data_IF_578139591290
#
_entry.id   IF_578139591290
#
_cell.length_a   1.000
_cell.length_b   1.000
_cell.length_c   1.000
_cell.angle_alpha   90.00
_cell.angle_beta   90.00
_cell.angle_gamma   90.00
#
_symmetry.space_group_name_H-M   'P 1'
#
loop_
_entity.id
_entity.type
_entity.pdbx_description
1 polymer ?
#
# COMPACT_ATOMS: atom_id res chain seq x y z
N UNK A 1 4.89 1.62 -2.75
CA UNK A 1 3.77 2.03 -1.20
C UNK A 1 3.84 0.51 -0.23
N UNK A 2 3.09 -0.38 -1.24
CA UNK A 2 2.48 -2.02 -0.90
C UNK A 2 3.72 -2.44 -0.54
N UNK A 3 5.02 -3.14 -1.26
CA UNK A 3 6.16 -3.30 -0.87
C UNK A 3 7.10 -2.72 0.06
N UNK A 4 7.02 -1.52 -0.06
CA UNK A 4 7.43 -0.72 1.71
C UNK A 4 6.60 -1.26 2.59
N UNK A 5 5.41 -1.18 2.77
CA UNK A 5 4.70 -1.81 4.08
C UNK A 5 5.24 -3.24 4.52
N UNK A 6 5.23 -3.84 3.14
CA UNK A 6 4.93 -5.27 3.40
C UNK A 6 5.97 -5.71 3.63
N UNK A 7 7.21 -5.43 3.06
CA UNK A 7 8.75 -6.28 2.44
C UNK A 7 8.43 -7.19 1.07
N UNK A 8 7.52 -7.20 0.61
CA UNK A 8 7.29 -8.41 -0.61
C UNK A 8 6.52 -7.97 -1.25
N UNK A 9 6.22 -8.73 -1.92
CA UNK A 9 5.63 -8.79 -3.30
C UNK A 9 3.47 -8.64 -2.94
N UNK A 10 3.74 -9.95 -2.38
CA UNK A 10 2.51 -10.64 -1.69
C UNK A 10 1.61 -9.75 -0.64
N UNK A 11 2.23 -9.37 0.28
CA UNK A 11 1.57 -9.14 1.47
C UNK A 11 1.02 -10.00 2.45
N UNK A 12 0.75 -9.62 3.47
CA UNK A 12 -0.24 -10.16 4.48
C UNK A 12 -1.00 -9.32 4.96
N UNK A 13 -2.00 -9.61 5.50
CA UNK A 13 -3.27 -8.57 5.75
C UNK A 13 -2.68 -8.14 7.41
N UNK A 14 -3.09 -6.77 7.57
CA UNK A 14 -3.73 -6.30 7.05
C UNK A 14 -3.42 -5.05 6.06
N UNK A 15 -2.01 -5.45 6.08
CA UNK A 15 -1.03 -4.12 5.32
C UNK A 15 -0.80 -3.93 3.41
N UNK A 16 -1.35 -5.35 3.09
CA UNK A 16 -1.93 -5.98 1.57
C UNK A 16 -2.93 -5.05 1.07
N UNK A 17 -3.64 -5.10 2.34
CA UNK A 17 -5.14 -4.14 2.02
C UNK A 17 -5.27 -2.78 2.01
N UNK A 18 -4.22 -2.17 2.21
CA UNK A 18 -4.14 -0.66 1.88
C UNK A 18 -3.92 -0.30 0.85
N UNK A 19 -3.75 -0.75 -0.15
CA UNK A 19 -3.01 -0.22 -1.54
C UNK A 19 -4.29 -1.03 -2.13
N UNK A 20 -4.65 -2.31 -1.93
CA UNK A 20 -5.04 -3.18 -2.90
C UNK A 20 -6.91 -3.40 -2.13
N UNK A 21 -7.18 -3.34 -1.33
CA UNK A 21 -8.38 -3.59 -0.59
C UNK A 21 -8.98 -4.84 0.06
N UNK A 22 -9.86 -4.63 0.69
CA UNK A 22 -10.09 -6.24 0.72
C UNK A 22 -11.68 -6.65 0.50
N UNK A 23 -11.73 -6.27 -0.52
CA UNK A 23 -13.11 -6.28 -1.58
C UNK A 23 -13.61 -5.48 -2.90
N UNK A 24 -13.79 -5.73 -4.21
CA UNK A 24 -14.05 -5.41 -5.20
C UNK A 24 -15.59 -5.15 -5.29
N UNK A 25 -15.67 -3.95 -6.23
CA UNK A 25 -16.65 -3.83 -6.70
C UNK A 25 -17.10 -4.42 -7.66
N UNK A 26 -18.05 -5.33 -8.37
CA UNK A 26 -18.38 -5.88 -9.53
C UNK A 26 -17.68 -7.16 -10.33
N UNK A 27 -17.15 -7.68 -8.97
CA UNK A 27 -16.73 -9.31 -9.31
C UNK A 27 -15.35 -9.48 -10.46
N UNK A 28 -14.48 -10.12 -10.16
CA UNK A 28 -14.12 -11.30 -9.68
C UNK A 28 -13.34 -11.06 -9.12
N UNK A 29 -12.61 -11.47 -7.68
CA UNK A 29 -11.45 -11.62 -6.86
C UNK A 29 -10.13 -11.59 -7.80
N UNK A 30 -9.97 -12.51 -8.91
CA UNK A 30 -9.08 -13.16 -9.43
C UNK A 30 -8.26 -12.49 -10.09
N UNK A 31 -8.66 -11.64 -10.28
CA UNK A 31 -7.99 -10.42 -11.19
C UNK A 31 -6.79 -9.58 -10.71
N UNK A 32 -6.51 -10.01 -9.61
CA UNK A 32 -4.88 -9.22 -9.49
C UNK A 32 -3.70 -9.81 -10.16
N UNK A 33 -3.51 -10.64 -11.25
CA UNK A 33 -2.36 -11.40 -11.57
C UNK A 33 -1.61 -10.45 -12.28
N UNK A 34 -1.97 -9.05 -12.98
CA UNK A 34 -1.22 -8.83 -13.71
C UNK A 34 -0.93 -7.25 -14.06
N UNK A 35 -0.89 -6.43 -13.46
CA UNK A 35 -1.05 -4.91 -13.35
C UNK A 35 -1.71 -3.89 -12.96
N UNK A 36 -1.08 -2.56 -12.37
CA UNK A 36 -2.33 -1.62 -11.65
C UNK A 36 -3.60 -1.55 -12.20
N UNK A 37 -3.52 -1.51 -13.83
CA UNK A 37 -4.50 -1.05 -14.57
C UNK A 37 -5.78 -1.68 -14.28
N UNK A 38 -5.65 -3.13 -13.79
CA UNK A 38 -6.75 -4.28 -13.88
C UNK A 38 -7.58 -4.27 -12.11
N UNK A 39 -6.70 -3.62 -11.30
CA UNK A 39 -7.28 -3.75 -10.22
C UNK A 39 -8.62 -3.40 -9.30
N UNK A 40 -9.57 -2.56 -10.90
CA UNK A 40 -11.03 -2.28 -10.73
C UNK A 40 -11.27 -1.47 -9.50
N UNK A 41 -12.47 -1.02 -9.18
CA UNK A 41 -12.49 -0.16 -7.86
C UNK A 41 -12.46 -1.32 -6.60
N UNK A 42 -11.76 -0.61 -5.99
CA UNK A 42 -11.63 -1.62 -4.24
C UNK A 42 -12.07 -0.97 -3.03
N UNK A 43 -12.32 -1.80 -2.39
CA UNK A 43 -12.72 -1.07 -0.97
C UNK A 43 -12.59 -1.96 0.27
N UNK A 44 -12.70 -1.10 1.43
CA UNK A 44 -12.06 -1.38 3.12
C UNK A 44 -13.92 -1.57 4.04
N UNK A 45 -14.57 -1.94 4.25
CA UNK A 45 -15.41 -1.79 5.22
C UNK A 45 -14.66 -0.96 6.82
N UNK A 46 -15.98 -0.03 7.47
CA UNK A 46 -15.44 0.70 8.92
C UNK A 46 -14.59 -0.29 9.93
N UNK A 47 -14.66 -1.55 10.20
CA UNK A 47 -13.98 -2.25 10.82
C UNK A 47 -12.24 -2.35 10.31
N UNK A 48 -12.79 -3.07 9.18
CA UNK A 48 -11.12 -3.20 8.41
C UNK A 48 -10.35 -2.13 8.32
N UNK A 49 -10.89 -1.18 8.09
CA UNK A 49 -10.45 0.46 7.82
C UNK A 49 -9.86 0.74 9.38
N UNK A 50 -10.29 0.68 10.31
CA UNK A 50 -9.73 0.26 11.66
C UNK A 50 -8.64 -0.39 12.04
N UNK A 51 -8.49 -1.64 11.70
CA UNK A 51 -7.50 -2.77 11.76
C UNK A 51 -6.32 -1.94 10.71
N UNK A 52 -6.39 -1.60 9.66
CA UNK A 52 -5.60 -0.80 9.01
C UNK A 52 -5.37 -0.05 9.40
N UNK A 53 -5.90 1.33 9.57
CA UNK A 53 -5.29 2.39 10.83
C UNK A 53 -4.52 1.86 11.78
N UNK A 54 -4.64 0.96 12.90
CA UNK A 54 -4.49 0.37 13.91
C UNK A 54 -2.64 -0.54 13.84
N UNK A 55 -2.46 -1.08 12.65
CA UNK A 55 -1.58 -1.77 11.94
C UNK A 55 -0.16 -0.38 11.23
N UNK A 56 -1.14 0.53 10.58
CA UNK A 56 -0.62 1.19 10.16
C UNK A 56 0.50 2.51 11.02
N UNK A 57 -0.35 2.73 12.03
CA UNK A 57 -0.32 3.54 13.03
C UNK A 57 1.34 3.12 13.69
N UNK A 58 1.40 1.90 13.97
CA UNK A 58 2.67 1.22 14.32
C UNK A 58 3.78 0.78 13.81
N UNK A 59 4.01 1.23 12.76
CA UNK A 59 5.11 1.04 11.67
C UNK A 59 6.09 2.11 12.01
N UNK A 60 7.76 1.52 12.22
CA UNK A 60 8.11 2.92 11.98
C UNK A 60 8.65 3.21 11.00
N UNK A 61 9.38 4.50 11.13
CA UNK A 61 10.70 5.10 10.01
C UNK A 61 11.47 3.79 9.74
N UNK A 62 12.21 3.10 10.66
CA UNK A 62 13.47 2.39 10.70
C UNK A 62 12.86 1.10 9.94
N UNK A 63 11.59 0.62 10.25
CA UNK A 63 11.14 -0.58 9.86
C UNK A 63 10.82 -0.43 8.04
N UNK A 64 10.10 0.74 8.04
CA UNK A 64 9.75 1.21 6.48
C UNK A 64 11.34 1.29 5.56
N UNK A 65 12.42 1.88 6.32
CA UNK A 65 13.80 1.93 5.82
C UNK A 65 14.14 0.57 5.30
N UNK A 66 14.17 -0.74 6.28
CA UNK A 66 14.50 -2.36 6.63
C UNK A 66 14.12 -2.63 5.24
N UNK A 67 12.62 -2.03 4.70
CA UNK A 67 11.90 -2.38 3.91
C UNK A 67 12.52 -2.29 2.17
N UNK A 68 12.68 -1.25 2.42
CA UNK A 68 13.57 -0.24 0.89
C UNK A 68 14.41 -1.28 0.54
N UNK A 69 14.11 -2.37 -0.48
CA UNK A 69 15.12 -3.36 -0.99
C UNK A 69 15.21 -2.99 -2.56
N UNK A 70 15.96 -1.61 -2.49
CA UNK A 70 15.68 -0.78 -3.85
C UNK A 70 16.57 -2.08 -5.49
N UNK A 71 17.20 -2.81 -4.90
CA UNK A 71 17.74 -3.65 -6.25
C UNK A 71 16.58 -5.16 -6.29
N UNK A 72 15.78 -5.65 -5.28
CA UNK A 72 14.84 -6.41 -5.32
C UNK A 72 13.97 -5.77 -5.75
N UNK A 73 13.06 -4.76 -5.20
CA UNK A 73 11.99 -3.85 -6.00
C UNK A 73 12.58 -3.82 -7.79
N UNK A 74 13.96 -3.35 -8.01
CA UNK A 74 13.43 -3.18 -9.74
C UNK A 74 13.78 -4.66 -10.18
N UNK A 75 14.40 -5.56 -9.93
CA UNK A 75 14.43 -6.90 -10.24
C UNK A 75 12.84 -7.06 -10.47
N UNK A 76 12.31 -7.19 -9.34
CA UNK A 76 10.85 -7.37 -9.32
C UNK A 76 9.59 -6.47 -10.10
N UNK A 77 10.36 -5.55 -10.82
CA UNK A 77 9.48 -4.52 -11.35
C UNK A 77 8.48 -4.18 -11.05
N UNK A 78 8.69 -3.75 -9.42
CA UNK A 78 7.99 -3.23 -8.99
C UNK A 78 7.64 -1.40 -9.64
N UNK A 79 6.57 -1.28 -9.91
CA UNK A 79 6.05 -0.10 -10.57
C UNK A 79 6.34 1.41 -9.17
N UNK A 80 6.68 2.28 -9.39
CA UNK A 80 7.50 3.02 -11.04
C UNK A 80 8.88 2.02 -11.38
N UNK A 81 8.82 1.39 -12.39
CA UNK A 81 10.11 0.38 -13.03
C UNK A 81 10.95 1.71 -12.81
N UNK A 82 12.51 1.11 -12.46
CA UNK A 82 13.86 1.64 -12.91
C UNK A 82 13.85 2.90 -12.56
N UNK A 83 13.13 2.92 -11.18
CA UNK A 83 13.57 4.58 -10.35
C UNK A 83 14.11 3.91 -9.09
N UNK A 84 13.96 2.82 -8.35
CA UNK A 84 14.32 2.09 -7.08
C UNK A 84 15.67 2.05 -7.17
N UNK A 85 16.73 2.15 -7.80
CA UNK A 85 18.06 2.02 -7.53
C UNK A 85 18.55 3.14 -8.11
N UNK A 86 17.85 3.98 -9.22
CA UNK A 86 18.46 4.66 -9.92
C UNK A 86 18.02 6.27 -8.93
N UNK A 87 17.04 6.18 -8.21
CA UNK A 87 16.97 7.51 -7.11
C UNK A 87 17.40 7.20 -5.84
N UNK A 88 17.49 5.94 -5.69
CA UNK A 88 17.75 5.77 -4.27
C UNK A 88 16.88 6.23 -2.92
N UNK A 89 17.86 6.52 -2.17
CA UNK A 89 16.98 7.32 -0.90
C UNK A 89 16.66 8.25 -1.07
N UNK A 90 16.28 8.91 -2.42
CA UNK A 90 15.45 9.99 -2.61
C UNK A 90 13.79 9.90 -3.09
N UNK A 91 14.19 8.02 -3.51
CA UNK A 91 13.27 7.77 -3.46
C UNK A 91 12.01 6.80 -2.38
N UNK A 92 13.40 6.79 -1.36
CA UNK A 92 12.67 5.98 0.07
C UNK A 92 12.15 7.86 0.49
N UNK A 93 12.49 8.85 0.45
CA UNK A 93 12.68 10.04 1.27
C UNK A 93 11.03 10.24 0.61
N UNK A 94 10.96 9.91 -0.78
CA UNK A 94 9.70 10.25 -1.52
C UNK A 94 7.72 9.18 -0.73
N UNK A 95 8.51 8.36 -1.17
CA UNK A 95 7.54 7.44 -0.38
C UNK A 95 7.36 7.79 1.17
N UNK A 96 8.32 7.78 2.04
CA UNK A 96 7.98 8.38 3.59
C UNK A 96 7.20 9.23 3.38
N UNK A 97 7.19 10.39 2.54
CA UNK A 97 6.01 11.37 2.68
C UNK A 97 4.97 11.34 2.21
N UNK A 98 4.30 10.02 0.82
CA UNK A 98 3.31 9.54 1.19
C UNK A 98 2.66 8.72 2.47
N UNK A 99 3.86 7.98 3.00
CA UNK A 99 3.17 7.42 4.51
C UNK A 99 2.64 8.16 5.02
N UNK A 100 3.18 9.01 5.70
CA UNK A 100 2.92 9.58 6.50
C UNK A 100 1.27 10.66 6.04
N UNK A 101 0.90 10.87 4.71
CA UNK A 101 -0.48 10.92 4.16
C UNK A 101 -1.45 9.93 4.85
N UNK A 102 -0.96 8.84 4.19
CA UNK A 102 -0.91 7.82 4.45
C UNK A 102 -2.29 7.41 5.89
N UNK A 103 -1.13 7.46 6.79
CA UNK A 103 -1.53 6.91 8.05
C UNK A 103 -2.46 8.09 8.16
N UNK A 104 -2.68 9.39 7.99
CA UNK A 104 -3.22 10.58 8.57
C UNK A 104 -4.83 10.27 8.20
N UNK A 105 -4.69 9.43 6.48
CA UNK A 105 -6.19 9.73 5.91
C UNK A 105 -6.72 8.46 7.16
N UNK A 106 -5.95 7.02 7.06
CA UNK A 106 -6.87 5.89 7.54
C UNK A 106 -7.17 6.32 8.53
N UNK A 107 -6.50 7.28 9.92
CA UNK A 107 -6.76 7.67 11.28
C UNK A 107 -7.96 8.27 11.07
N UNK A 108 -8.50 9.05 10.09
CA UNK A 108 -9.17 10.35 10.17
C UNK A 108 -10.62 8.82 9.38
N UNK A 109 -10.67 8.26 8.55
CA UNK A 109 -11.43 7.55 7.89
C UNK A 109 -11.91 6.72 9.36
N UNK A 110 -10.78 6.09 9.93
CA UNK A 110 -11.73 5.10 11.17
C UNK A 110 -11.87 5.73 12.27
N UNK A 111 -11.76 6.79 12.66
CA UNK A 111 -12.27 7.94 14.06
C UNK A 111 -13.65 8.19 13.60
N UNK A 112 -14.07 8.38 11.79
CA UNK A 112 -15.35 8.43 11.57
C UNK A 112 -16.22 7.61 11.27
N UNK A 113 -15.67 6.46 11.45
CA UNK A 113 -16.21 5.17 11.07
C UNK A 113 -16.82 5.09 9.83
N UNK A 114 -15.71 5.34 8.41
CA UNK A 114 -15.67 5.77 7.51
C UNK A 114 -15.29 4.29 6.49
N UNK A 115 -16.05 3.66 5.50
CA UNK A 115 -15.47 2.82 4.47
C UNK A 115 -14.15 4.04 3.55
N UNK A 116 -13.48 3.06 3.20
CA UNK A 116 -12.40 3.45 2.43
C UNK A 116 -12.73 3.01 1.05
N UNK A 117 -12.58 3.73 -0.32
CA UNK A 117 -12.31 3.42 -1.51
C UNK A 117 -11.18 3.40 -2.43
N UNK A 118 -10.73 3.11 -3.20
CA UNK A 118 -9.74 3.11 -3.55
C UNK A 118 -9.28 2.46 -4.97
N UNK A 119 -9.07 3.61 -6.39
CA UNK A 119 -9.60 3.71 -7.31
C UNK A 119 -8.06 4.22 -8.24
N UNK A 120 -7.82 3.51 -9.25
CA UNK A 120 -6.12 3.93 -10.40
C UNK A 120 -6.72 4.36 -11.30
N UNK A 121 -6.48 5.25 -12.36
CA UNK A 121 -6.93 6.25 -13.58
C UNK A 121 -5.20 5.17 -14.43
#
# INVERSE_FOLDING_TARGET
MHFLLTGDLIGSEPLSWVIFGNHSVGGDENQLLYGYSWIGLRYLLPDEVARVSEVLSSITVEKLRANFLSQAMDEALIYPIGIWVRDGEDALNWLLMFYDGLVKFYQHAASGKKAIIMYVD
#
